data_IF_320980926681
#
_entry.id   IF_320980926681
#
_cell.length_a   1.000
_cell.length_b   1.000
_cell.length_c   1.000
_cell.angle_alpha   90.00
_cell.angle_beta   90.00
_cell.angle_gamma   90.00
#
_symmetry.space_group_name_H-M   'P 1'
#
loop_
_entity.id
_entity.type
_entity.pdbx_description
1 polymer ?
#
# COMPACT_ATOMS: atom_id res chain seq x y z
N UNK A 1 3.92 19.08 4.14
CA UNK A 1 3.93 19.77 3.19
C UNK A 1 3.24 19.67 2.29
N UNK A 2 3.81 18.74 1.43
CA UNK A 2 3.10 18.33 -0.14
C UNK A 2 1.22 17.45 0.83
N UNK A 3 2.07 16.31 1.26
CA UNK A 3 0.75 15.42 1.79
C UNK A 3 -0.16 16.51 2.16
N UNK A 4 -0.05 17.43 3.26
CA UNK A 4 -1.82 18.06 3.22
C UNK A 4 -2.10 18.97 2.61
N UNK A 5 -1.36 19.58 1.51
CA UNK A 5 -1.91 20.14 0.51
C UNK A 5 -2.53 19.25 -0.46
N UNK A 6 -2.40 18.13 -0.63
CA UNK A 6 -2.97 17.31 -1.60
C UNK A 6 -4.42 16.63 -0.61
N UNK A 7 -4.06 16.24 0.74
CA UNK A 7 -5.37 15.76 1.20
C UNK A 7 -6.24 17.22 1.25
N UNK A 8 -5.99 18.32 1.50
CA UNK A 8 -7.04 19.78 1.13
C UNK A 8 -7.70 20.03 -0.23
N UNK A 9 -7.32 19.29 -0.94
CA UNK A 9 -7.50 19.17 -2.69
C UNK A 9 -8.62 17.76 -2.87
N UNK A 10 -7.92 16.92 -1.98
CA UNK A 10 -9.02 15.08 -1.94
C UNK A 10 -10.15 15.18 -1.44
N UNK A 11 -9.68 16.12 -0.42
CA UNK A 11 -11.63 15.50 1.07
C UNK A 11 -12.63 16.34 0.28
N UNK A 12 -13.52 16.20 0.59
CA UNK A 12 -14.56 17.72 0.44
C UNK A 12 -14.73 18.23 1.21
N UNK A 13 -14.73 19.21 1.22
CA UNK A 13 -14.93 20.43 2.50
C UNK A 13 -15.85 19.87 3.66
N UNK A 14 -15.57 19.87 5.13
CA UNK A 14 -15.56 19.45 6.66
C UNK A 14 -15.24 17.65 6.32
N UNK A 15 -15.39 16.64 5.15
CA UNK A 15 -14.94 15.24 5.50
C UNK A 15 -13.91 15.15 6.78
N UNK A 16 -14.39 14.40 7.81
CA UNK A 16 -12.98 14.22 8.31
C UNK A 16 -12.47 12.63 8.11
N UNK A 17 -11.01 12.61 8.26
CA UNK A 17 -10.50 11.95 7.88
C UNK A 17 -10.44 10.71 8.39
N UNK A 18 -11.04 10.52 9.52
CA UNK A 18 -11.46 8.77 10.13
C UNK A 18 -12.71 8.65 9.99
N UNK A 19 -13.63 9.20 8.92
CA UNK A 19 -14.50 8.88 8.09
C UNK A 19 -14.01 8.49 6.61
N UNK A 20 -13.27 8.83 6.44
CA UNK A 20 -12.65 8.45 4.76
C UNK A 20 -12.66 6.69 4.59
N UNK A 21 -13.46 6.17 3.60
CA UNK A 21 -13.41 4.84 3.59
C UNK A 21 -12.41 4.76 2.39
N UNK A 22 -12.32 5.53 1.47
CA UNK A 22 -11.56 4.81 0.04
C UNK A 22 -10.58 6.07 0.18
N UNK A 23 -9.69 6.44 -0.24
CA UNK A 23 -8.46 7.23 -0.68
C UNK A 23 -7.65 7.04 -1.83
N UNK A 24 -7.55 7.78 -3.78
CA UNK A 24 -6.98 8.20 -4.17
C UNK A 24 -6.00 8.59 -4.33
N UNK A 25 -4.59 8.70 -3.86
CA UNK A 25 -3.68 9.46 -4.03
C UNK A 25 -2.40 9.01 -5.30
N UNK A 26 -3.33 8.54 -6.06
CA UNK A 26 -2.48 7.82 -7.51
C UNK A 26 -1.71 9.47 -7.95
N UNK A 27 -0.76 8.99 -8.96
CA UNK A 27 0.55 9.70 -9.63
C UNK A 27 0.37 10.97 -9.43
N UNK A 28 0.90 11.18 -7.63
CA UNK A 28 0.75 12.77 -7.19
C UNK A 28 1.77 13.10 -6.41
N UNK A 29 3.33 12.17 -7.36
CA UNK A 29 4.69 12.36 -6.67
C UNK A 29 4.47 12.68 -4.91
N UNK A 30 3.97 11.68 -4.38
CA UNK A 30 4.31 11.63 -3.31
C UNK A 30 5.11 10.73 -2.77
N UNK A 31 5.95 11.26 -1.32
CA UNK A 31 7.02 10.45 -0.88
C UNK A 31 6.99 10.59 0.57
N UNK A 32 6.10 11.06 1.12
CA UNK A 32 5.72 11.10 2.37
C UNK A 32 4.17 11.51 2.32
N UNK A 33 3.71 10.11 3.28
CA UNK A 33 2.24 9.93 3.47
C UNK A 33 2.30 9.87 5.30
N UNK A 34 0.61 10.76 5.42
CA UNK A 34 0.38 10.72 6.82
C UNK A 34 -0.78 10.02 7.01
N UNK A 35 -0.98 8.57 7.27
CA UNK A 35 -2.14 7.90 7.04
C UNK A 35 -2.64 7.44 8.28
N UNK A 36 -2.18 7.99 9.73
CA UNK A 36 -2.21 7.48 11.25
C UNK A 36 -3.85 8.02 11.45
N UNK A 37 -4.33 8.90 11.04
CA UNK A 37 -5.86 9.54 11.14
C UNK A 37 -7.14 8.85 10.16
N UNK A 38 -7.09 8.07 9.44
CA UNK A 38 -7.65 7.22 8.42
C UNK A 38 -8.20 5.95 8.68
N UNK A 39 -8.68 5.96 10.11
CA UNK A 39 -9.04 4.34 11.18
C UNK A 39 -10.24 3.38 9.85
N UNK A 40 -10.87 4.77 9.14
CA UNK A 40 -11.87 3.94 8.88
C UNK A 40 -11.73 3.31 7.48
N UNK A 41 -10.37 3.61 6.81
CA UNK A 41 -9.91 3.34 5.72
C UNK A 41 -10.18 1.81 4.87
N UNK A 42 -10.48 1.50 4.05
CA UNK A 42 -11.05 0.48 3.58
C UNK A 42 -10.09 0.13 2.54
N UNK A 43 -9.94 1.43 1.74
CA UNK A 43 -9.34 1.02 0.31
C UNK A 43 -8.08 2.03 0.31
N UNK A 44 -6.96 2.13 0.04
CA UNK A 44 -6.16 2.88 -0.15
C UNK A 44 -5.47 2.85 -1.59
N UNK A 45 -5.28 3.26 -2.75
CA UNK A 45 -4.46 3.57 -3.90
C UNK A 45 -3.18 5.01 -3.46
N UNK A 46 -2.40 4.27 -3.95
CA UNK A 46 -0.72 5.28 -3.74
C UNK A 46 -0.10 5.19 -4.78
N UNK A 47 -0.58 4.26 -5.59
CA UNK A 47 0.15 4.37 -7.09
C UNK A 47 0.81 5.44 -7.68
N UNK A 48 2.19 4.85 -9.03
CA UNK A 48 2.73 6.06 -9.48
C UNK A 48 3.41 6.98 -8.59
N UNK A 49 3.85 6.97 -7.31
CA UNK A 49 4.21 8.03 -6.29
C UNK A 49 5.47 7.83 -6.41
N UNK A 50 6.07 7.55 -5.77
CA UNK A 50 7.69 7.87 -5.21
C UNK A 50 8.00 7.49 -3.09
N UNK A 51 7.63 6.81 -3.36
CA UNK A 51 7.24 6.12 -1.93
C UNK A 51 7.88 4.89 -1.32
N UNK A 52 9.18 5.03 -0.69
CA UNK A 52 9.96 3.50 -0.17
C UNK A 52 9.51 3.10 1.01
N UNK A 53 10.10 2.22 1.41
CA UNK A 53 9.82 1.09 2.11
C UNK A 53 10.38 1.81 3.55
N UNK A 54 11.25 2.50 3.46
CA UNK A 54 10.83 3.18 4.77
C UNK A 54 9.90 4.61 5.36
N UNK A 55 9.39 5.29 4.04
CA UNK A 55 8.04 6.19 3.97
C UNK A 55 7.01 5.34 4.32
N UNK A 56 6.37 3.98 3.91
CA UNK A 56 5.68 3.37 4.05
C UNK A 56 5.69 3.03 5.60
N UNK A 57 7.01 2.26 6.50
CA UNK A 57 6.97 2.43 7.51
C UNK A 57 6.42 3.68 8.65
N UNK A 58 6.86 5.03 8.32
CA UNK A 58 6.75 6.43 9.19
C UNK A 58 5.26 6.72 8.58
N UNK A 59 4.64 6.45 7.66
CA UNK A 59 3.26 6.73 7.21
C UNK A 59 2.37 6.46 8.06
N UNK A 60 2.49 5.62 9.34
CA UNK A 60 1.55 5.32 10.30
C UNK A 60 0.07 4.34 9.19
N UNK A 61 0.07 4.01 8.33
CA UNK A 61 -0.42 3.18 7.97
C UNK A 61 -1.07 1.70 8.61
N UNK A 62 -0.23 1.17 9.61
CA UNK A 62 -0.93 0.64 10.63
C UNK A 62 -1.77 0.54 11.40
N UNK A 63 -2.20 1.79 11.69
CA UNK A 63 -3.33 2.60 12.44
C UNK A 63 -4.53 2.36 11.15
N UNK A 64 -4.39 2.08 9.82
CA UNK A 64 -5.63 1.80 9.11
C UNK A 64 -6.43 0.35 9.36
N UNK A 65 -6.42 0.26 10.42
CA UNK A 65 -6.71 -1.07 10.80
C UNK A 65 -7.93 -1.85 10.46
N UNK A 66 -8.85 -0.79 9.29
CA UNK A 66 -9.51 -1.09 8.07
C UNK A 66 -9.67 -1.63 6.91
N UNK A 67 -8.05 -1.14 6.92
CA UNK A 67 -7.54 -1.74 5.35
C UNK A 67 -7.67 -2.92 4.57
N UNK A 68 -8.43 -3.05 3.56
CA UNK A 68 -8.68 -4.21 2.94
C UNK A 68 -8.01 -4.33 1.42
N UNK A 69 -7.99 -3.13 1.03
CA UNK A 69 -7.36 -3.35 -0.43
C UNK A 69 -5.96 -2.05 -0.12
N UNK A 70 -4.67 -2.50 -0.67
CA UNK A 70 -3.76 -1.22 -1.16
C UNK A 70 -2.77 -1.59 -2.61
N UNK A 71 -3.23 -0.32 -2.98
CA UNK A 71 -1.84 -0.39 -4.43
C UNK A 71 -1.35 0.50 -4.10
N UNK A 72 0.18 0.07 -4.04
CA UNK A 72 1.28 0.36 -3.92
C UNK A 72 2.30 0.43 -5.41
N UNK A 73 1.96 -0.08 -5.91
CA UNK A 73 1.91 -0.70 -7.48
C UNK A 73 2.75 0.74 -8.30
N UNK A 74 4.38 0.66 -8.83
CA UNK A 74 5.06 1.86 -9.12
C UNK A 74 5.62 2.85 -8.67
N UNK A 75 6.45 2.47 -7.53
CA UNK A 75 6.51 3.35 -6.37
C UNK A 75 8.02 2.93 -6.26
N UNK A 76 8.84 3.36 -5.30
CA UNK A 76 10.08 2.90 -5.29
C UNK A 76 10.63 2.14 -3.97
N UNK A 77 9.92 1.13 -3.36
CA UNK A 77 10.02 -0.03 -2.11
C UNK A 77 10.96 -0.84 -2.91
N UNK A 78 12.19 -0.85 -2.00
CA UNK A 78 13.29 -1.81 -2.47
C UNK A 78 13.54 -2.93 -1.65
N UNK A 79 12.96 -3.34 -0.80
CA UNK A 79 13.04 -4.30 0.25
C UNK A 79 11.60 -5.43 1.06
N UNK A 80 12.23 -6.52 -0.06
CA UNK A 80 10.48 -7.06 0.49
C UNK A 80 10.54 -7.69 1.49
N UNK A 81 11.25 -8.22 2.38
CA UNK A 81 10.99 -8.59 3.91
C UNK A 81 10.93 -7.23 4.93
N UNK A 82 11.09 -6.05 4.24
CA UNK A 82 10.63 -5.12 4.95
C UNK A 82 9.01 -4.79 4.94
N UNK A 83 8.37 -4.91 3.34
CA UNK A 83 7.47 -4.67 3.20
C UNK A 83 6.44 -6.15 3.94
N UNK A 84 6.75 -6.83 3.71
CA UNK A 84 6.02 -8.25 4.67
C UNK A 84 5.95 -8.31 5.73
N UNK A 85 7.16 -7.63 6.36
CA UNK A 85 6.99 -7.72 7.90
C UNK A 85 5.66 -6.24 8.25
N UNK A 86 6.29 -5.38 7.27
CA UNK A 86 4.86 -3.97 8.11
C UNK A 86 3.40 -4.85 7.27
N UNK A 87 3.11 -5.72 6.11
CA UNK A 87 2.03 -6.35 6.06
C UNK A 87 1.68 -7.51 7.09
N UNK A 88 2.25 -8.12 7.45
CA UNK A 88 1.93 -8.82 8.84
C UNK A 88 1.26 -8.01 9.62
N UNK A 89 1.27 -7.11 9.81
CA UNK A 89 1.09 -6.11 10.61
C UNK A 89 -1.10 -5.69 10.49
N UNK A 90 -0.77 -6.01 9.59
CA UNK A 90 -2.29 -5.91 9.00
C UNK A 90 -3.17 -6.85 8.65
N UNK A 91 -4.54 -7.19 10.12
CA UNK A 91 -4.91 -8.21 9.95
C UNK A 91 -6.23 -7.93 8.68
N UNK A 92 -6.79 -6.89 8.61
CA UNK A 92 -8.07 -7.03 7.65
C UNK A 92 -7.17 -6.67 5.88
N UNK A 93 -5.66 -6.57 5.83
CA UNK A 93 -5.39 -7.00 4.65
C UNK A 93 -5.81 -7.81 3.37
N UNK A 94 -6.72 -7.44 2.64
CA UNK A 94 -7.48 -8.97 1.86
C UNK A 94 -6.32 -8.82 0.32
N UNK A 95 -5.73 -7.64 -0.29
CA UNK A 95 -5.32 -7.47 -1.76
C UNK A 95 -4.24 -6.20 -1.61
N UNK A 96 -3.46 -6.37 -1.62
CA UNK A 96 -1.88 -5.99 -2.41
C UNK A 96 -1.38 -5.98 -3.51
N UNK A 97 -0.81 -4.95 -4.43
CA UNK A 97 -0.14 -4.37 -5.74
C UNK A 97 0.86 -3.96 -5.07
N UNK A 98 1.44 -4.50 -5.66
CA UNK A 98 3.33 -3.89 -5.51
C UNK A 98 3.55 -4.12 -7.08
N UNK A 99 3.53 -4.53 -8.12
CA UNK A 99 3.67 -4.54 -9.58
C UNK A 99 4.63 -3.47 -9.50
N UNK A 100 5.98 -3.13 -10.23
CA UNK A 100 6.84 -2.31 -11.03
C UNK A 100 7.31 -1.21 -9.55
N UNK A 101 7.93 -2.10 -8.54
CA UNK A 101 8.55 -1.90 -7.01
C UNK A 101 10.29 -2.37 -7.40
N UNK A 102 11.04 -1.85 -7.41
CA UNK A 102 12.56 -2.69 -7.40
C UNK A 102 12.47 -3.73 -6.09
N UNK A 103 11.62 -3.99 -5.11
CA UNK A 103 11.45 -5.38 -4.31
C UNK A 103 10.40 -6.46 -5.30
N UNK A 104 10.68 -5.95 -6.48
CA UNK A 104 9.30 -6.78 -7.31
C UNK A 104 9.68 -6.68 -8.62
N UNK A 105 11.05 -7.40 -8.90
CA UNK A 105 11.16 -7.65 -10.04
C UNK A 105 10.65 -8.56 -11.06
N UNK A 106 9.17 -8.44 -11.62
CA UNK A 106 8.46 -9.50 -12.77
C UNK A 106 9.42 -10.41 -13.25
N UNK A 107 10.65 -10.15 -13.79
CA UNK A 107 12.11 -11.09 -14.31
C UNK A 107 12.46 -12.43 -13.34
N UNK A 108 12.44 -11.72 -12.34
CA UNK A 108 12.81 -13.19 -10.95
C UNK A 108 12.30 -14.32 -10.23
N UNK A 109 12.24 -15.11 -11.18
CA UNK A 109 11.33 -16.09 -10.56
C UNK A 109 11.52 -15.93 -8.75
N UNK A 110 12.17 -15.96 -7.90
CA UNK A 110 12.99 -15.94 -7.09
C UNK A 110 12.43 -15.23 -6.04
N UNK A 111 12.38 -13.78 -6.88
CA UNK A 111 11.64 -12.68 -5.88
C UNK A 111 9.98 -13.68 -5.59
N UNK A 112 9.37 -13.82 -7.11
CA UNK A 112 7.84 -14.09 -6.99
C UNK A 112 7.47 -15.58 -6.55
N UNK A 113 8.54 -16.24 -6.07
CA UNK A 113 8.49 -17.35 -4.48
C UNK A 113 8.66 -16.91 -3.51
N UNK A 114 9.83 -16.07 -3.21
CA UNK A 114 9.67 -15.61 -1.57
C UNK A 114 8.72 -15.04 -1.35
N UNK A 115 8.16 -14.04 -2.01
CA UNK A 115 6.82 -13.56 -2.19
C UNK A 115 5.48 -13.77 -1.53
N UNK A 116 5.66 -15.07 -2.77
CA UNK A 116 4.35 -16.08 -2.60
C UNK A 116 4.81 -17.03 -1.39
N UNK A 117 5.78 -17.13 -1.15
CA UNK A 117 5.75 -18.09 0.56
C UNK A 117 6.08 -17.40 1.33
N UNK A 118 6.07 -16.17 1.46
CA UNK A 118 5.66 -15.29 2.93
C UNK A 118 4.14 -14.80 2.70
N UNK A 119 3.48 -14.77 1.57
CA UNK A 119 2.46 -14.98 1.53
C UNK A 119 1.11 -15.79 2.09
N UNK A 120 2.15 -16.75 1.29
CA UNK A 120 0.95 -17.82 2.26
C UNK A 120 1.05 -17.90 3.46
N UNK A 121 2.01 -17.67 3.87
CA UNK A 121 2.22 -17.68 5.20
C UNK A 121 1.47 -16.93 5.90
N UNK A 122 1.01 -15.52 5.17
CA UNK A 122 -0.21 -14.79 5.74
C UNK A 122 -1.60 -15.48 5.85
N UNK A 123 -1.84 -16.51 5.27
CA UNK A 123 -3.32 -16.51 4.17
C UNK A 123 -3.74 -17.85 4.44
N UNK A 124 -4.70 -17.81 5.31
CA UNK A 124 -6.24 -18.41 4.98
C UNK A 124 -6.84 -16.67 4.22
N UNK A 125 -6.13 -15.58 4.01
CA UNK A 125 -7.08 -14.82 3.49
C UNK A 125 -6.78 -13.97 2.42
N UNK A 126 -5.79 -14.22 1.05
CA UNK A 126 -6.18 -13.70 -0.23
C UNK A 126 -6.54 -14.05 -1.29
N UNK A 127 -7.69 -14.36 -1.08
CA UNK A 127 -8.42 -14.82 -2.10
C UNK A 127 -8.03 -14.20 -3.49
N UNK A 128 -7.54 -13.20 -4.13
CA UNK A 128 -7.11 -12.75 -5.56
C UNK A 128 -5.54 -12.04 -5.51
N UNK A 129 -4.15 -12.54 -5.56
CA UNK A 129 -3.33 -12.01 -6.23
C UNK A 129 -3.67 -11.64 -7.74
N UNK A 130 -4.51 -10.71 -7.79
CA UNK A 130 -4.22 -10.37 -9.62
C UNK A 130 -2.96 -10.04 -10.10
N UNK A 131 -2.10 -11.22 -10.17
CA UNK A 131 -1.10 -11.44 -10.92
C UNK A 131 -1.57 -10.96 -12.55
N UNK A 132 -1.82 -9.95 -12.42
CA UNK A 132 -2.64 -9.64 -14.15
C UNK A 132 -0.92 -9.42 -14.90
N UNK A 133 -0.19 -10.51 -15.08
CA UNK A 133 0.71 -10.50 -16.10
C UNK A 133 -0.05 -11.75 -17.27
N UNK A 134 -0.55 -11.50 -17.92
CA UNK A 134 -1.19 -11.52 -19.29
C UNK A 134 -0.59 -10.51 -19.92
N UNK A 135 0.26 -10.15 -20.90
CA UNK A 135 1.39 -11.02 -21.40
C UNK A 135 3.12 -10.45 -21.16
#
# INVERSE_FOLDING_TARGET
FRFDAVMYRTLPEGMKEEEVEELDLSNMSLSILNLARFSALQVLRVNGNVVTDADLVESGITACTSLEFLDMSNNKVEKMDRLATLLDTMPGLKTVMVVGNPCFDTNSFTNRVNLLSRLADIKGALTEFNLTVLN
#
